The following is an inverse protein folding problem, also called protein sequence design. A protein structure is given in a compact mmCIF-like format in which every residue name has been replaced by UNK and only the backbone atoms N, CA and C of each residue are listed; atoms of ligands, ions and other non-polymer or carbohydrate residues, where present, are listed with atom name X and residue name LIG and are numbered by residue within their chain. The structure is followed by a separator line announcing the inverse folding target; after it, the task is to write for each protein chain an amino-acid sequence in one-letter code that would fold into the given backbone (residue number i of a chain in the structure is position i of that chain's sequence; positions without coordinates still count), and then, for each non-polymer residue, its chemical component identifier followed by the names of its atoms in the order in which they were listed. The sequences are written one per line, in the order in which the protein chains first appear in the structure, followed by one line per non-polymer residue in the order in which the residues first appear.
data_IF_588450645910
#
_entry.id   IF_588450645910
#
_cell.length_a   1.000
_cell.length_b   1.000
_cell.length_c   1.000
_cell.angle_alpha   90.00
_cell.angle_beta   90.00
_cell.angle_gamma   90.00
#
_symmetry.space_group_name_H-M   'P 1'
#
loop_
_entity.id
_entity.type
_entity.pdbx_description
1 polymer ?
#
# COMPACT_ATOMS: atom_id res chain seq x y z
N UNK A 1 16.62 12.77 -10.22
CA UNK A 1 16.53 13.54 -9.22
C UNK A 1 15.06 13.08 -8.94
N UNK A 2 14.25 13.53 -8.04
CA UNK A 2 12.59 13.06 -8.30
C UNK A 2 11.35 13.73 -8.80
N UNK A 3 12.06 15.10 -9.38
CA UNK A 3 11.36 15.63 -10.01
C UNK A 3 9.77 15.77 -11.23
N UNK A 4 9.71 15.03 -11.39
CA UNK A 4 7.84 14.31 -11.90
C UNK A 4 7.33 14.26 -10.86
N UNK A 5 7.56 14.07 -9.11
CA UNK A 5 6.59 13.91 -8.11
C UNK A 5 5.72 15.00 -8.09
N UNK A 6 6.46 15.80 -7.77
CA UNK A 6 5.67 17.12 -7.73
C UNK A 6 4.84 17.20 -8.91
N UNK A 7 4.33 16.78 -10.21
CA UNK A 7 3.59 17.04 -10.95
C UNK A 7 2.08 15.94 -11.10
N UNK A 8 2.16 14.66 -9.94
CA UNK A 8 1.58 14.13 -9.45
C UNK A 8 0.08 14.54 -8.60
N UNK A 9 -0.71 13.96 -9.16
CA UNK A 9 -2.11 14.78 -8.15
C UNK A 9 -2.01 14.02 -6.86
N UNK A 10 -3.05 14.43 -6.09
CA UNK A 10 -3.16 13.71 -4.69
C UNK A 10 -3.62 12.16 -4.57
N UNK A 11 -4.22 11.86 -6.02
CA UNK A 11 -5.11 10.69 -6.04
C UNK A 11 -4.42 9.48 -6.59
N UNK A 12 -3.07 10.63 -7.64
CA UNK A 12 -2.44 9.38 -8.29
C UNK A 12 -1.25 8.91 -7.18
N UNK A 13 -0.48 9.67 -6.04
CA UNK A 13 -0.10 9.44 -5.28
C UNK A 13 -0.74 8.67 -4.34
N UNK A 14 -1.98 8.80 -3.99
CA UNK A 14 -2.74 7.77 -2.80
C UNK A 14 -2.83 6.31 -3.59
N UNK A 15 -2.97 6.30 -5.18
CA UNK A 15 -3.19 5.40 -5.73
C UNK A 15 -1.95 4.17 -5.74
N UNK A 16 -0.85 4.85 -6.06
CA UNK A 16 0.81 4.36 -5.72
C UNK A 16 1.13 3.96 -4.26
N UNK A 17 0.30 5.01 -3.28
CA UNK A 17 0.48 4.14 -1.78
C UNK A 17 -0.41 2.87 -1.57
N UNK A 18 -1.50 2.83 -2.04
CA UNK A 18 -2.54 1.77 -1.69
C UNK A 18 -1.59 0.67 -2.58
N UNK A 19 -1.19 0.70 -3.88
CA UNK A 19 -0.45 0.02 -4.39
C UNK A 19 0.78 -0.25 -4.18
N UNK A 20 1.35 -0.14 -2.86
CA UNK A 20 2.83 -0.17 -2.34
C UNK A 20 2.56 -1.38 -1.29
N UNK A 21 1.59 -0.59 -0.57
CA UNK A 21 0.64 -1.31 0.52
C UNK A 21 0.23 -2.68 0.49
N UNK A 22 -0.39 -2.52 -0.56
CA UNK A 22 -1.32 -4.13 -0.99
C UNK A 22 -0.10 -5.13 -1.52
N UNK A 23 1.09 -4.88 -2.30
CA UNK A 23 2.08 -5.75 -2.52
C UNK A 23 2.73 -6.28 -1.67
N UNK A 24 3.46 -5.29 -0.49
CA UNK A 24 4.05 -5.04 0.66
C UNK A 24 3.52 -5.42 2.20
N UNK A 25 2.33 -5.04 2.13
CA UNK A 25 1.72 -5.40 3.36
C UNK A 25 2.35 -4.41 4.70
N UNK A 26 3.07 -3.28 4.41
CA UNK A 26 3.88 -2.30 5.18
C UNK A 26 3.58 -0.81 4.65
N UNK A 27 3.86 0.04 5.35
CA UNK A 27 3.91 1.21 4.88
C UNK A 27 5.00 1.51 3.79
N UNK A 28 4.93 2.51 2.76
CA UNK A 28 5.90 2.37 1.91
C UNK A 28 7.05 2.89 2.49
N UNK A 29 7.89 3.33 2.04
CA UNK A 29 9.47 4.06 2.49
C UNK A 29 9.79 5.41 1.23
N UNK A 30 9.91 6.23 1.82
CA UNK A 30 9.40 7.19 1.40
C UNK A 30 10.51 7.66 -0.24
N UNK A 31 11.57 6.95 0.15
CA UNK A 31 12.94 6.86 -1.16
C UNK A 31 11.45 6.12 -2.43
N UNK A 32 11.57 4.59 -1.46
CA UNK A 32 10.60 3.75 -2.65
C UNK A 32 9.42 4.40 -3.23
N UNK A 33 8.65 5.21 -2.61
CA UNK A 33 7.66 5.76 -3.08
C UNK A 33 7.51 6.95 -4.33
N UNK A 34 8.81 7.97 -3.57
CA UNK A 34 9.33 9.13 -4.72
C UNK A 34 9.47 8.03 -5.65
N UNK A 35 10.63 7.49 -6.19
CA UNK A 35 10.99 6.99 -6.91
C UNK A 35 9.91 6.38 -7.99
N UNK A 36 8.88 5.42 -7.33
CA UNK A 36 7.59 5.14 -8.25
C UNK A 36 7.14 6.08 -8.41
N UNK A 37 6.92 7.18 -8.19
CA UNK A 37 5.88 8.47 -8.08
C UNK A 37 6.96 8.99 -9.47
N UNK A 38 8.12 9.12 -9.33
CA UNK A 38 8.84 10.01 -10.49
C UNK A 38 8.60 8.83 -11.64
N UNK A 39 8.40 7.26 -11.62
CA UNK A 39 8.41 6.63 -12.99
C UNK A 39 6.99 7.37 -13.45
N UNK A 40 5.70 6.76 -12.64
CA UNK A 40 4.02 7.22 -12.96
C UNK A 40 4.54 8.68 -13.24
N UNK A 41 4.32 10.16 -12.73
CA UNK A 41 4.89 10.95 -13.45
C UNK A 41 5.45 11.19 -14.91
N UNK A 42 6.35 9.98 -15.21
CA UNK A 42 6.85 10.08 -16.42
C UNK A 42 6.44 9.13 -17.90
N UNK A 43 5.05 8.32 -17.08
CA UNK A 43 3.71 7.80 -18.02
C UNK A 43 4.36 6.28 -17.64
N UNK A 44 4.68 5.60 -16.57
CA UNK A 44 4.95 4.47 -16.34
C UNK A 44 3.06 3.93 -15.85
N UNK A 45 2.80 3.52 -16.31
CA UNK A 45 1.22 2.75 -15.82
C UNK A 45 1.49 2.30 -14.46
N UNK A 46 0.33 2.09 -13.70
CA UNK A 46 -0.17 1.66 -11.97
C UNK A 46 0.01 0.04 -12.41
N UNK A 47 -0.68 -0.67 -13.46
CA UNK A 47 -0.12 -1.79 -13.66
C UNK A 47 0.99 -2.48 -14.33
N UNK A 48 2.26 -1.35 -14.88
CA UNK A 48 3.51 -1.96 -14.97
C UNK A 48 4.26 -1.61 -13.64
N UNK A 49 3.64 -0.88 -12.48
CA UNK A 49 4.57 -0.63 -11.23
C UNK A 49 3.49 -1.99 -10.58
N UNK A 50 2.95 -2.27 -10.44
CA UNK A 50 2.18 -3.46 -9.80
C UNK A 50 2.57 -4.62 -10.35
N UNK A 51 3.16 -5.22 -11.16
CA UNK A 51 4.25 -6.47 -12.29
C UNK A 51 5.44 -6.30 -11.89
N UNK A 52 5.91 -5.12 -11.40
CA UNK A 52 7.30 -5.05 -11.17
C UNK A 52 7.41 -5.55 -9.16
N UNK A 53 6.04 -4.56 -8.98
CA UNK A 53 5.99 -4.95 -7.39
C UNK A 53 5.85 -6.73 -7.06
N UNK A 54 4.88 -7.28 -8.07
CA UNK A 54 4.97 -8.67 -7.68
C UNK A 54 5.94 -9.72 -8.55
N UNK A 55 7.41 -9.33 -9.05
CA UNK A 55 8.73 -9.58 -9.45
C UNK A 55 9.46 -9.43 -8.26
N UNK A 56 9.16 -8.67 -6.85
CA UNK A 56 9.80 -8.54 -5.66
C UNK A 56 9.99 -9.70 -5.14
N UNK A 57 11.14 -10.06 -4.38
CA UNK A 57 11.27 -11.39 -3.32
C UNK A 57 10.13 -10.66 -1.97
N UNK A 58 10.23 -9.43 -1.59
CA UNK A 58 9.21 -9.14 -0.23
C UNK A 58 7.94 -10.08 -0.96
N UNK A 59 7.36 -9.62 -2.00
CA UNK A 59 5.94 -9.63 -2.14
C UNK A 59 5.75 -11.50 -2.59
N UNK A 60 6.77 -11.74 -3.00
CA UNK A 60 6.93 -13.57 -3.18
C UNK A 60 6.93 -14.07 -2.40
N UNK A 61 7.36 -14.05 -1.08
CA UNK A 61 7.68 -14.05 0.29
C UNK A 61 6.31 -14.32 1.06
N UNK A 62 5.78 -12.84 0.77
CA UNK A 62 4.72 -12.46 1.95
C UNK A 62 3.20 -13.44 1.20
N UNK A 63 2.89 -13.45 -0.26
CA UNK A 63 2.27 -14.54 -0.83
C UNK A 63 2.22 -15.47 -1.03
N UNK A 64 3.50 -16.21 -0.93
CA UNK A 64 3.95 -17.66 -1.26
C UNK A 64 3.58 -17.92 -2.53
N UNK A 65 3.14 -19.47 -2.87
CA UNK A 65 3.39 -20.43 -3.97
C UNK A 65 1.87 -20.13 -4.60
N UNK A 66 2.25 -19.66 -6.40
CA UNK A 66 0.99 -20.04 -7.11
C UNK A 66 0.68 -21.38 -7.46
N UNK A 67 0.99 -22.41 -6.81
CA UNK A 67 0.64 -23.50 -7.13
C UNK A 67 -0.84 -23.77 -6.07
N UNK A 68 -0.80 -22.74 -4.74
CA UNK A 68 -2.26 -23.34 -3.91
C UNK A 68 -3.19 -21.67 -4.14
N UNK A 69 -3.65 -21.77 -5.66
CA UNK A 69 -4.57 -20.27 -5.86
C UNK A 69 -5.69 -20.05 -4.67
N UNK A 70 -6.37 -20.75 -4.14
CA UNK A 70 -6.98 -20.64 -2.74
C UNK A 70 -6.34 -19.71 -1.87
N UNK A 71 -5.27 -19.83 -1.50
CA UNK A 71 -4.01 -19.34 -0.55
C UNK A 71 -3.80 -18.27 -0.67
N UNK A 72 -3.46 -18.40 -1.95
CA UNK A 72 -2.87 -16.93 -2.71
C UNK A 72 -3.94 -16.34 -2.42
N UNK A 73 -5.55 -16.21 -3.51
CA UNK A 73 -6.65 -15.42 -3.42
C UNK A 73 -6.94 -14.57 -1.61
N UNK A 74 -6.89 -16.04 -0.37
CA UNK A 74 -6.90 -15.65 1.16
C UNK A 74 -5.54 -14.53 1.13
N UNK A 75 -4.38 -15.38 1.12
CA UNK A 75 -3.17 -14.07 1.68
C UNK A 75 -3.89 -12.56 1.19
N UNK A 76 -3.94 -12.54 -0.24
CA UNK A 76 -4.35 -11.21 -0.58
C UNK A 76 -5.41 -10.66 -0.01
N UNK A 77 -6.38 -11.18 0.14
CA UNK A 77 -7.73 -10.74 0.97
C UNK A 77 -7.57 -10.31 2.42
N UNK A 78 -6.69 -11.17 3.11
CA UNK A 78 -6.15 -10.63 4.84
C UNK A 78 -5.19 -9.30 4.91
N UNK A 79 -4.43 -9.53 3.77
CA UNK A 79 -3.23 -8.21 3.41
C UNK A 79 -3.81 -7.02 3.13
N UNK A 80 -5.02 -7.14 2.09
CA UNK A 80 -5.42 -6.11 1.35
C UNK A 80 -6.53 -5.39 2.22
N UNK A 81 -7.41 -6.50 2.59
CA UNK A 81 -8.68 -5.89 3.09
C UNK A 81 -8.79 -6.46 5.21
N UNK A 82 -8.09 -6.97 5.17
CA UNK A 82 -7.72 -7.31 6.78
C UNK A 82 -8.93 -8.03 6.72
N UNK A 83 -9.39 -9.40 6.15
CA UNK A 83 -10.14 -9.98 6.19
C UNK A 83 -10.11 -11.51 5.00
N UNK A 84 -10.85 -12.31 6.05
CA UNK A 84 -11.08 -13.25 4.50
C UNK A 84 -12.12 -13.04 3.53
N UNK A 85 -12.01 -13.57 2.26
CA UNK A 85 -12.51 -13.88 0.95
C UNK A 85 -14.20 -14.79 1.62
N UNK A 86 -15.18 -14.06 1.43
CA UNK A 86 -16.46 -15.12 1.35
C UNK A 86 -16.23 -15.90 0.11
N UNK A 87 -17.43 -17.20 0.19
CA UNK A 87 -17.22 -18.36 -0.71
C UNK A 87 -17.92 -17.22 -2.60
N UNK A 88 -18.70 -16.27 -2.26
CA UNK A 88 -19.02 -16.18 -3.42
C UNK A 88 -17.21 -15.03 -3.87
N UNK A 89 -16.79 -14.59 -3.07
CA UNK A 89 -15.68 -13.70 -3.18
C UNK A 89 -14.36 -14.43 -3.87
N UNK A 90 -14.22 -16.02 -3.28
CA UNK A 90 -13.13 -16.58 -3.72
C UNK A 90 -13.59 -17.19 -4.98
N UNK A 91 -14.91 -17.72 -5.07
CA UNK A 91 -15.35 -18.35 -6.69
C UNK A 91 -14.95 -17.72 -7.62
N UNK A 92 -15.73 -16.52 -7.43
CA UNK A 92 -15.43 -15.28 -8.32
C UNK A 92 -14.07 -15.33 -9.09
N UNK A 93 -12.85 -15.03 -7.84
CA UNK A 93 -11.70 -14.66 -8.28
C UNK A 93 -10.72 -16.09 -8.96
N UNK A 94 -11.25 -17.15 -8.24
CA UNK A 94 -10.58 -18.55 -8.95
C UNK A 94 -10.70 -18.34 -10.12
N UNK A 95 -12.33 -18.24 -10.55
CA UNK A 95 -12.63 -18.49 -12.29
C UNK A 95 -12.56 -17.18 -12.97
N UNK A 96 -12.23 -16.19 -12.26
CA UNK A 96 -10.97 -14.92 -13.05
C UNK A 96 -9.64 -15.33 -13.74
N UNK A 97 -9.16 -16.00 -12.54
CA UNK A 97 -7.95 -16.55 -13.02
C UNK A 97 -7.64 -17.97 -13.67
N UNK A 98 -8.56 -18.96 -13.98
CA UNK A 98 -8.88 -19.98 -14.49
C UNK A 98 -9.12 -19.62 -15.91
N UNK A 99 -10.55 -18.78 -16.15
CA UNK A 99 -11.14 -18.59 -17.47
C UNK A 99 -10.34 -17.12 -18.46
N UNK A 100 -8.80 -17.39 -18.37
CA UNK A 100 -8.36 -16.56 -19.64
C UNK A 100 -8.77 -15.08 -19.79
N UNK A 101 -8.98 -14.46 -19.18
CA UNK A 101 -9.08 -13.05 -18.36
C UNK A 101 -7.81 -12.69 -18.62
N UNK A 102 -7.66 -11.05 -19.02
CA UNK A 102 -6.67 -10.34 -18.53
C UNK A 102 -6.24 -10.07 -17.29
N UNK A 103 -6.37 -10.66 -16.43
CA UNK A 103 -6.57 -10.85 -14.41
C UNK A 103 -5.42 -12.18 -14.45
N UNK A 104 -3.82 -11.52 -14.15
CA UNK A 104 -3.28 -12.54 -13.78
C UNK A 104 -3.07 -12.31 -12.67
N UNK A 105 -2.10 -13.08 -11.69
CA UNK A 105 -1.88 -13.11 -10.55
C UNK A 105 -1.09 -11.89 -10.26
N UNK A 106 -0.25 -11.54 -10.61
CA UNK A 106 0.54 -9.91 -10.65
C UNK A 106 -0.71 -8.82 -10.86
N UNK A 107 -1.57 -8.91 -11.33
CA UNK A 107 -2.53 -7.79 -11.28
C UNK A 107 -3.56 -8.44 -10.74
N UNK A 108 -4.26 -9.25 -9.90
CA UNK A 108 -5.24 -9.70 -9.05
C UNK A 108 -5.59 -9.03 -7.52
N UNK A 109 -4.35 -8.55 -7.42
CA UNK A 109 -3.97 -7.54 -6.07
C UNK A 109 -4.91 -5.89 -6.73
N UNK A 110 -4.11 -5.64 -7.84
CA UNK A 110 -5.45 -4.49 -8.25
C UNK A 110 -6.57 -4.10 -8.14
N UNK A 111 -7.10 -5.81 -9.32
CA UNK A 111 -8.07 -6.08 -9.37
C UNK A 111 -9.07 -5.96 -8.19
N UNK A 112 -8.68 -6.48 -7.10
CA UNK A 112 -9.90 -6.85 -5.75
C UNK A 112 -9.60 -5.16 -5.30
N UNK A 113 -8.42 -4.59 -5.13
CA UNK A 113 -8.41 -3.50 -4.90
C UNK A 113 -9.64 -2.46 -5.60
N UNK A 114 -9.56 -2.64 -7.00
CA UNK A 114 -11.31 -1.71 -7.45
C UNK A 114 -12.12 -2.62 -7.31
N UNK A 115 -12.52 -3.84 -6.81
CA UNK A 115 -13.70 -4.47 -6.21
C UNK A 115 -13.86 -4.01 -5.35
N UNK A 116 -13.12 -3.63 -4.03
CA UNK A 116 -13.48 -3.03 -3.06
C UNK A 116 -13.82 -1.75 -2.73
N UNK A 117 -13.54 -0.61 -3.71
CA UNK A 117 -13.82 0.18 -3.86
C UNK A 117 -14.94 0.22 -4.64
N UNK A 118 -15.61 -0.22 -5.52
CA UNK A 118 -16.57 -0.30 -6.20
C UNK A 118 -17.83 0.12 -5.32
N UNK A 119 -18.93 0.00 -5.50
CA UNK A 119 -20.56 0.36 -4.89
C UNK A 119 -21.19 -0.91 -4.31
N UNK A 120 -20.36 -2.27 -5.19
CA UNK A 120 -20.48 -3.42 -4.66
C UNK A 120 -19.60 -4.33 -4.25
N UNK A 121 -18.86 -3.49 -3.84
CA UNK A 121 -17.29 -4.03 -2.23
C UNK A 121 -18.48 -4.15 -1.36
N UNK A 122 -17.20 -5.18 -0.64
CA UNK A 122 -17.84 -5.49 0.59
C UNK A 122 -18.06 -4.07 1.84
N UNK A 123 -19.19 -4.44 2.60
CA UNK A 123 -19.28 -3.44 3.44
C UNK A 123 -17.79 -3.21 4.62
N UNK A 124 -17.53 -1.68 4.57
CA UNK A 124 -16.27 -1.15 5.21
C UNK A 124 -14.95 -1.90 4.81
N UNK A 125 -15.17 -2.39 3.41
CA UNK A 125 -13.62 -2.20 2.55
C UNK A 125 -13.05 -1.16 2.20
N UNK A 126 -13.92 -0.45 1.67
CA UNK A 126 -13.15 1.07 1.30
C UNK A 126 -12.81 2.36 2.31
N UNK A 127 -13.19 2.04 3.32
CA UNK A 127 -13.21 2.75 4.64
C UNK A 127 -11.72 2.11 5.04
N UNK A 128 -11.41 0.70 5.17
CA UNK A 128 -10.28 -0.48 6.06
C UNK A 128 -9.07 0.26 5.00
N UNK A 129 -9.15 0.14 3.44
CA UNK A 129 -8.35 0.72 2.18
C UNK A 129 -7.95 2.10 2.86
N UNK A 130 -9.17 3.31 3.14
CA UNK A 130 -8.55 4.52 3.33
C UNK A 130 -8.08 5.00 4.45
N UNK A 131 -8.10 4.55 5.25
CA UNK A 131 -7.30 4.47 6.61
C UNK A 131 -6.12 3.53 6.84
N UNK A 132 -5.82 2.74 5.89
CA UNK A 132 -4.58 2.38 5.70
C UNK A 132 -3.42 3.13 4.80
N UNK A 133 -4.06 3.41 3.74
CA UNK A 133 -3.36 4.41 2.68
C UNK A 133 -3.09 5.82 3.86
N UNK A 134 -4.19 6.01 4.40
CA UNK A 134 -3.57 7.19 5.39
C UNK A 134 -2.88 7.23 6.14
N UNK A 135 -2.51 6.36 6.95
CA UNK A 135 -1.54 5.12 7.75
C UNK A 135 -0.41 5.48 7.14
N UNK A 136 0.06 4.34 6.09
CA UNK A 136 0.92 4.58 5.23
C UNK A 136 1.44 6.14 4.73
N UNK A 137 0.62 6.93 4.10
CA UNK A 137 0.78 7.99 3.54
C UNK A 137 1.43 8.83 4.52
N UNK A 138 0.96 9.03 6.03
CA UNK A 138 1.29 9.47 7.10
C UNK A 138 3.00 9.33 7.32
N UNK A 139 3.37 7.99 7.09
CA UNK A 139 4.72 7.29 7.30
C UNK A 139 5.59 7.85 6.24
N UNK A 140 5.58 7.47 5.19
CA UNK A 140 6.17 8.26 4.57
C UNK A 140 5.92 9.09 3.20
N UNK A 141 5.18 10.18 3.60
CA UNK A 141 4.90 11.38 2.61
C UNK A 141 4.79 12.29 3.90
N UNK A 142 4.22 12.30 4.81
CA UNK A 142 4.14 13.31 5.99
C UNK A 142 5.36 13.26 6.84
N UNK A 143 5.86 12.36 7.10
CA UNK A 143 7.68 12.21 7.99
C UNK A 143 8.35 11.93 6.97
N UNK A 144 7.95 11.35 6.07
CA UNK A 144 9.80 11.00 5.00
C UNK A 144 10.54 9.69 5.31
N UNK A 145 9.24 8.89 6.44
CA UNK A 145 10.55 7.80 6.86
C UNK A 145 10.84 7.13 5.68
N UNK A 146 11.61 6.32 5.95
CA UNK A 146 12.28 5.31 5.02
C UNK A 146 12.98 3.77 5.47
N UNK A 147 12.71 3.63 6.66
CA UNK A 147 13.39 2.47 7.65
C UNK A 147 12.01 1.33 6.85
N UNK A 148 12.32 0.16 6.43
CA UNK A 148 11.76 -0.94 6.41
C UNK A 148 10.76 -1.80 7.73
N UNK A 149 11.94 -2.01 8.96
CA UNK A 149 11.23 -2.44 9.93
C UNK A 149 10.72 -1.70 10.55
N UNK A 150 10.40 -0.47 10.81
CA UNK A 150 9.74 0.67 10.93
C UNK A 150 8.68 0.97 10.61
N UNK A 151 8.04 0.69 8.90
CA UNK A 151 7.38 0.40 7.97
C UNK A 151 6.54 -0.71 8.34
N UNK A 152 6.77 -1.45 8.34
CA UNK A 152 6.17 -2.69 9.00
C UNK A 152 6.07 -2.68 10.14
N UNK A 153 6.20 -2.15 11.35
CA UNK A 153 5.53 -2.11 12.54
C UNK A 153 4.39 -1.57 13.01
N UNK A 154 4.26 -0.30 12.00
CA UNK A 154 3.17 0.59 11.72
C UNK A 154 2.19 -0.08 11.29
N UNK A 155 2.42 -0.59 10.42
CA UNK A 155 0.98 -1.10 9.64
C UNK A 155 0.89 -2.72 10.49
N UNK A 156 2.02 -3.22 11.35
CA UNK A 156 1.00 -4.47 12.14
C UNK A 156 -0.23 -4.88 12.85
N UNK A 157 0.17 -2.97 13.49
CA UNK A 157 -0.69 -3.08 14.78
C UNK A 157 -2.48 -2.61 14.18
N UNK A 158 -2.10 -2.36 12.51
CA UNK A 158 -3.50 -1.79 12.11
C UNK A 158 -4.92 -2.96 12.05
N UNK A 159 -6.03 -2.72 12.51
CA UNK A 159 -7.18 -3.70 12.14
C UNK A 159 -8.24 -2.53 11.69
N UNK A 160 -8.01 -1.36 11.08
CA UNK A 160 -9.08 -1.07 10.17
C UNK A 160 -9.87 0.19 10.91
N UNK A 161 -9.60 -0.41 12.45
CA UNK A 161 -10.46 0.80 13.41
C UNK A 161 -9.85 2.23 13.78
N UNK A 162 -10.84 3.24 13.56
CA UNK A 162 -10.05 4.56 13.89
C UNK A 162 -9.09 4.71 15.53
N UNK A 163 -9.24 3.50 16.06
CA UNK A 163 -8.39 3.44 17.58
C UNK A 163 -7.02 3.24 17.20
N UNK A 164 -6.80 2.31 16.06
CA UNK A 164 -5.41 1.97 15.09
C UNK A 164 -5.31 2.41 14.35
N UNK A 165 -5.74 3.39 13.79
CA UNK A 165 -5.37 4.40 13.02
C UNK A 165 -4.82 5.26 13.69
N UNK A 166 -5.00 5.62 14.88
CA UNK A 166 -4.64 6.72 15.36
C UNK A 166 -3.09 6.65 16.29
N UNK A 167 -3.47 4.89 17.10
CA UNK A 167 -1.94 4.49 17.72
C UNK A 167 -1.12 4.04 16.63
N UNK A 168 -1.28 4.17 15.05
CA UNK A 168 -0.18 3.88 13.98
C UNK A 168 0.30 5.30 14.22
N UNK A 169 -0.08 5.99 13.49
CA UNK A 169 0.05 8.05 13.27
C UNK A 169 0.84 8.36 14.56
N UNK A 170 0.52 7.83 15.76
CA UNK A 170 1.05 8.17 17.11
C UNK A 170 2.56 7.40 17.09
N UNK A 171 2.73 6.19 16.98
CA UNK A 171 3.87 5.49 16.40
C UNK A 171 4.76 5.96 15.37
N UNK A 172 3.98 6.03 14.30
CA UNK A 172 4.62 7.08 12.94
C UNK A 172 5.53 8.41 13.69
N UNK A 173 4.71 9.09 14.65
CA UNK A 173 5.32 10.13 14.91
C UNK A 173 6.51 10.11 15.91
N UNK A 174 6.32 8.97 17.12
CA UNK A 174 7.66 8.72 18.15
C UNK A 174 8.92 8.25 17.88
N UNK A 175 8.86 7.27 16.34
CA UNK A 175 9.68 6.70 15.18
C UNK A 175 10.56 7.96 14.60
N UNK A 176 9.42 8.77 13.94
CA UNK A 176 9.75 10.07 13.81
C UNK A 176 11.20 10.58 14.40
N UNK A 177 10.17 11.00 15.84
CA UNK A 177 10.94 12.06 16.62
C UNK A 177 12.85 11.19 17.44
N UNK A 178 12.07 10.12 17.47
CA UNK A 178 13.05 9.08 17.90
C UNK A 178 15.02 9.42 16.91
N UNK A 179 13.83 9.05 15.60
CA UNK A 179 15.04 9.53 14.33
C UNK A 179 16.34 10.86 13.93
N UNK A 180 15.22 11.79 14.58
CA UNK A 180 15.47 13.55 14.69
C UNK A 180 16.12 13.52 15.77
N UNK A 181 16.55 12.82 17.07
CA UNK A 181 17.68 12.80 17.65
C UNK A 181 18.76 12.61 17.60
N UNK A 182 19.79 13.44 18.08
CA UNK A 182 21.26 13.71 17.94
C UNK A 182 21.52 12.39 18.21
N UNK A 183 21.28 11.34 18.93
CA UNK A 183 21.82 10.24 19.79
C UNK A 183 21.18 8.82 18.87
N UNK A 184 20.79 9.23 17.83
CA UNK A 184 20.14 7.65 17.13
C UNK A 184 19.93 7.75 15.47
N UNK A 185 19.94 9.40 14.84
CA UNK A 185 20.16 9.53 13.67
C UNK A 185 19.72 8.40 12.78
N UNK A 186 18.52 8.61 12.56
CA UNK A 186 18.00 7.48 11.10
C UNK A 186 18.06 8.75 10.20
N UNK A 187 17.47 7.42 8.99
CA UNK A 187 17.77 8.54 7.55
C UNK A 187 16.23 9.25 7.40
N UNK A 188 16.15 10.40 7.36
CA UNK A 188 15.02 11.43 7.26
C UNK A 188 14.65 12.01 6.33
N UNK A 189 14.02 11.77 4.86
CA UNK A 189 13.89 12.22 4.45
C UNK A 189 12.78 13.89 4.20
N UNK A 190 12.98 15.00 4.34
CA UNK A 190 12.31 15.99 4.63
C UNK A 190 11.58 16.42 3.56
N UNK A 191 10.47 15.97 3.09
CA UNK A 191 9.55 16.60 1.51
C UNK A 191 10.03 18.63 2.41
N UNK A 192 10.20 19.11 1.18
CA UNK A 192 9.82 20.64 1.17
C UNK A 192 9.06 21.05 -0.01
N UNK A 193 7.75 21.72 0.57
CA UNK A 193 7.10 22.14 -0.67
C UNK A 193 5.85 21.30 -1.11
N UNK A 194 5.60 20.14 -0.10
CA UNK A 194 4.23 19.69 -0.23
C UNK A 194 3.34 20.24 0.58
N UNK A 195 2.65 21.24 0.20
CA UNK A 195 1.41 21.58 1.11
C UNK A 195 0.45 20.64 1.52
N UNK A 196 0.02 21.35 2.24
CA UNK A 196 -1.19 20.91 3.09
C UNK A 196 -1.83 19.27 2.77
N UNK A 197 -1.62 18.10 3.25
CA UNK A 197 -1.36 16.98 2.90
C UNK A 197 -2.48 16.45 1.75
N UNK A 198 -2.10 15.82 1.16
CA UNK A 198 -3.04 15.47 -0.11
C UNK A 198 -3.96 14.33 0.52
N UNK A 199 -4.28 14.18 1.89
CA UNK A 199 -5.41 12.95 2.44
C UNK A 199 -6.67 13.63 3.63
N UNK A 200 -6.28 15.48 3.30
CA UNK A 200 -7.29 16.35 3.88
C UNK A 200 -8.24 16.16 2.89
N UNK A 201 -9.30 15.16 2.54
CA UNK A 201 -10.61 15.24 2.08
C UNK A 201 -11.31 15.44 3.37
#
# INVERSE_FOLDING_TARGET
MFDGVSDLSGSAMADLTELYIAYFNRAPDAIGLFFWGDQLAQGTSLNRIAEAFFDQPETRALYGSLEDMPGFVTTVYQNVLGRDPDAAGMSYWLDVLEGGSDVTPATLIQAILAGAKAETGGAGDAEYLANKVMLGGHFAITRGMSDVEDAQAVMLSFDGSDDSLEDGIAQSDALYNAAMSSDTGGFIMQLVGVGDTPFDM
#
